data_IF_436277967118
#
_entry.id   IF_436277967118
#
_cell.length_a   1.000
_cell.length_b   1.000
_cell.length_c   1.000
_cell.angle_alpha   90.00
_cell.angle_beta   90.00
_cell.angle_gamma   90.00
#
_symmetry.space_group_name_H-M   'P 1'
#
loop_
_entity.id
_entity.type
_entity.pdbx_description
1 polymer ?
#
# COMPACT_ATOMS: atom_id res chain seq x y z
N UNK A 1 15.46 1.67 -19.30
CA UNK A 1 16.03 0.86 -18.64
C UNK A 1 15.94 1.55 -16.78
N UNK A 2 16.46 2.32 -16.60
CA UNK A 2 16.53 3.13 -15.09
C UNK A 2 15.30 3.52 -14.21
N UNK A 3 14.32 3.37 -15.36
CA UNK A 3 12.98 4.13 -14.43
C UNK A 3 12.36 2.58 -13.80
N UNK A 4 12.14 1.68 -14.58
CA UNK A 4 11.83 -0.02 -14.24
C UNK A 4 12.38 -0.53 -13.24
N UNK A 5 13.73 -0.29 -12.93
CA UNK A 5 14.24 -0.61 -11.96
C UNK A 5 13.61 0.09 -10.46
N UNK A 6 13.36 1.54 -10.59
CA UNK A 6 13.32 2.36 -9.59
C UNK A 6 11.80 2.04 -8.99
N UNK A 7 11.05 1.75 -10.29
CA UNK A 7 9.40 1.46 -9.67
C UNK A 7 9.63 -0.10 -8.65
N UNK A 8 10.14 -0.90 -9.51
CA UNK A 8 10.17 -2.07 -8.72
C UNK A 8 10.30 -1.93 -7.13
N UNK A 9 11.92 -1.27 -7.22
CA UNK A 9 12.58 -1.16 -6.05
C UNK A 9 11.41 -0.43 -5.14
N UNK A 10 10.75 0.62 -5.33
CA UNK A 10 10.02 1.84 -4.57
C UNK A 10 8.97 0.40 -4.22
N UNK A 11 8.18 -0.41 -4.72
CA UNK A 11 7.13 -1.30 -5.14
C UNK A 11 7.11 -2.19 -3.44
N UNK A 12 8.80 -2.98 -3.69
CA UNK A 12 9.23 -3.58 -2.80
C UNK A 12 9.47 -3.20 -1.44
N UNK A 13 10.12 -1.90 -1.17
CA UNK A 13 10.01 -1.09 -0.05
C UNK A 13 8.95 -0.90 0.41
N UNK A 14 7.91 -0.34 -0.70
CA UNK A 14 6.43 0.05 0.09
C UNK A 14 5.86 -1.40 0.76
N UNK A 15 6.02 -2.46 0.14
CA UNK A 15 5.22 -3.87 0.68
C UNK A 15 6.12 -4.10 2.12
N UNK A 16 7.40 -3.91 2.01
CA UNK A 16 8.18 -4.76 3.69
C UNK A 16 7.56 -3.18 4.23
N UNK A 17 7.67 -2.04 3.83
CA UNK A 17 7.15 -1.15 5.35
C UNK A 17 5.54 -1.30 5.50
N UNK A 18 5.06 -1.63 4.55
CA UNK A 18 3.59 -2.48 4.95
C UNK A 18 3.42 -3.81 5.91
N UNK A 19 4.47 -4.38 5.67
CA UNK A 19 4.62 -5.91 6.45
C UNK A 19 5.13 -5.13 7.64
N UNK A 20 5.95 -4.44 8.38
CA UNK A 20 6.99 -4.06 9.04
C UNK A 20 5.80 -3.68 9.91
N UNK A 21 4.93 -2.37 9.61
CA UNK A 21 3.90 -1.56 10.30
C UNK A 21 2.48 -2.35 10.83
N UNK A 22 2.38 -3.15 9.63
CA UNK A 22 0.83 -4.10 9.95
C UNK A 22 1.48 -5.41 10.54
N UNK A 23 2.46 -6.00 10.70
CA UNK A 23 3.12 -7.33 11.18
C UNK A 23 3.48 -7.09 12.80
N UNK A 24 4.03 -5.91 12.75
CA UNK A 24 4.07 -4.94 14.00
C UNK A 24 2.97 -4.72 14.77
N UNK A 25 2.04 -3.97 14.26
CA UNK A 25 1.06 -4.04 14.77
C UNK A 25 -0.18 -4.89 15.48
N UNK A 26 -0.07 -6.11 14.67
CA UNK A 26 -0.69 -7.63 15.12
C UNK A 26 0.03 -7.85 16.17
N UNK A 27 1.31 -8.05 16.01
CA UNK A 27 2.51 -8.52 17.64
C UNK A 27 2.09 -7.79 18.76
N UNK A 28 1.70 -6.51 18.76
CA UNK A 28 1.64 -5.32 19.49
C UNK A 28 0.84 -6.04 20.06
N UNK A 29 -0.64 -5.77 19.36
CA UNK A 29 -2.36 -6.28 19.92
C UNK A 29 -1.85 -7.48 20.58
N UNK A 30 -1.12 -9.15 19.90
CA UNK A 30 -1.73 -10.15 20.09
C UNK A 30 -0.85 -10.71 21.31
N UNK A 31 0.13 -10.90 20.77
CA UNK A 31 1.59 -11.00 21.58
C UNK A 31 1.88 -9.98 22.52
N UNK A 32 2.40 -8.97 22.75
CA UNK A 32 2.95 -8.25 23.59
C UNK A 32 1.92 -7.44 24.51
N UNK A 33 0.88 -6.69 24.22
CA UNK A 33 -0.20 -6.34 25.81
C UNK A 33 -0.65 -7.24 25.96
N UNK A 34 -1.12 -8.71 25.76
CA UNK A 34 -1.36 -9.80 26.72
C UNK A 34 -0.46 -9.87 27.96
N UNK A 35 1.27 -10.33 26.82
CA UNK A 35 2.17 -10.50 27.90
C UNK A 35 2.56 -10.07 28.99
N UNK A 36 2.42 -8.75 28.80
CA UNK A 36 3.04 -7.53 29.76
C UNK A 36 1.85 -7.44 31.16
N UNK A 37 0.70 -8.47 30.66
CA UNK A 37 0.23 -8.47 31.96
C UNK A 37 0.54 -9.22 33.17
N UNK A 38 1.54 -10.29 32.95
CA UNK A 38 2.09 -11.23 33.85
C UNK A 38 3.18 -10.39 34.76
N UNK A 39 3.56 -9.42 34.27
CA UNK A 39 4.71 -8.48 34.66
C UNK A 39 4.59 -7.71 35.85
N UNK A 40 5.40 -7.33 37.00
CA UNK A 40 4.99 -6.47 37.82
C UNK A 40 5.48 -4.98 37.36
N UNK A 41 4.68 -4.50 37.80
CA UNK A 41 4.65 -2.86 37.64
C UNK A 41 5.32 -1.85 37.21
N UNK A 42 6.76 -2.24 37.56
CA UNK A 42 8.16 -1.27 37.52
C UNK A 42 8.75 -2.12 35.66
N UNK A 43 8.91 -3.60 36.02
CA UNK A 43 8.86 -4.33 35.42
C UNK A 43 8.05 -3.89 33.83
N UNK A 44 7.02 -3.66 33.81
CA UNK A 44 5.78 -3.29 32.76
C UNK A 44 5.86 -1.75 31.98
N UNK A 45 6.75 -1.07 33.20
CA UNK A 45 7.02 0.73 32.85
C UNK A 45 8.29 0.35 32.07
N UNK A 46 9.06 -0.73 32.90
CA UNK A 46 10.70 -0.22 31.69
C UNK A 46 10.73 -1.12 30.49
N UNK A 47 9.52 -2.21 30.56
CA UNK A 47 9.40 -2.85 29.03
C UNK A 47 8.97 -2.01 28.29
N UNK A 48 7.82 -0.88 28.76
CA UNK A 48 7.24 -0.17 27.78
C UNK A 48 7.37 0.75 27.01
N UNK A 49 8.60 1.74 27.77
CA UNK A 49 9.51 3.03 27.97
C UNK A 49 10.84 2.00 26.80
N UNK A 50 11.14 1.07 26.97
CA UNK A 50 12.31 0.57 25.96
C UNK A 50 11.76 -0.04 24.37
N UNK A 51 10.45 -0.61 24.52
CA UNK A 51 10.08 -1.29 23.05
C UNK A 51 8.84 0.23 22.27
N UNK A 52 8.79 1.14 23.37
CA UNK A 52 8.19 2.63 22.96
C UNK A 52 8.95 3.07 22.38
N UNK A 53 10.46 3.46 22.74
CA UNK A 53 11.16 4.49 22.17
C UNK A 53 11.57 3.82 20.79
N UNK A 54 11.84 2.78 20.57
CA UNK A 54 12.38 1.88 19.65
C UNK A 54 11.58 1.72 18.55
N UNK A 55 10.25 0.93 18.88
CA UNK A 55 8.57 1.20 18.05
C UNK A 55 8.79 2.17 17.51
N UNK A 56 8.40 3.67 18.17
CA UNK A 56 7.94 4.82 17.86
C UNK A 56 8.93 5.09 16.80
N UNK A 57 9.94 5.10 16.63
CA UNK A 57 11.17 5.54 15.37
C UNK A 57 10.68 4.25 14.23
N UNK A 58 10.48 2.86 14.34
CA UNK A 58 10.29 2.38 13.50
C UNK A 58 8.63 2.62 12.73
N UNK A 59 7.83 2.97 13.28
CA UNK A 59 6.39 3.34 13.22
C UNK A 59 6.57 4.45 12.13
N UNK A 60 7.29 5.76 12.73
CA UNK A 60 7.31 7.02 12.07
C UNK A 60 8.44 6.72 10.45
N UNK A 61 9.39 5.94 10.73
CA UNK A 61 9.86 5.97 9.30
C UNK A 61 9.41 5.13 8.25
N UNK A 62 8.30 3.90 8.40
CA UNK A 62 7.58 3.32 7.69
C UNK A 62 6.36 3.75 7.17
N UNK A 63 6.06 5.29 8.14
CA UNK A 63 5.01 5.79 7.69
C UNK A 63 5.40 6.62 6.83
N UNK A 64 6.22 7.31 6.77
CA UNK A 64 7.20 8.48 6.05
C UNK A 64 7.66 7.68 4.31
N UNK A 65 7.90 6.22 4.50
CA UNK A 65 8.26 5.35 3.48
C UNK A 65 6.98 4.87 2.72
N UNK A 66 6.13 4.89 3.72
CA UNK A 66 4.48 4.06 3.27
C UNK A 66 4.07 5.46 2.08
N UNK A 67 3.75 6.65 2.38
CA UNK A 67 3.82 7.86 2.13
C UNK A 67 3.90 8.14 0.75
N UNK A 68 5.18 8.36 0.96
CA UNK A 68 6.14 8.84 -0.18
C UNK A 68 6.05 7.85 -1.17
N UNK A 69 6.34 6.56 -1.42
CA UNK A 69 6.58 5.70 -2.24
C UNK A 69 4.97 4.73 -2.73
N UNK A 70 4.01 4.97 -2.20
CA UNK A 70 2.62 5.09 -2.07
C UNK A 70 2.10 6.15 -3.09
N UNK A 71 2.54 7.37 -3.22
CA UNK A 71 2.03 8.99 -3.43
C UNK A 71 2.74 8.90 -4.99
N UNK A 72 4.12 8.52 -4.96
CA UNK A 72 4.96 8.27 -6.31
C UNK A 72 4.81 7.21 -6.82
N UNK A 73 4.43 6.10 -6.19
CA UNK A 73 3.52 4.56 -7.21
C UNK A 73 2.21 5.27 -8.29
N UNK A 74 0.97 5.98 -7.32
CA UNK A 74 0.25 6.42 -7.94
C UNK A 74 0.68 7.73 -9.10
N UNK A 75 1.35 8.40 -8.72
CA UNK A 75 1.70 9.23 -9.97
C UNK A 75 2.10 9.14 -11.28
N UNK A 76 3.07 8.04 -11.11
CA UNK A 76 3.83 7.23 -12.06
C UNK A 76 2.24 6.43 -12.63
N UNK A 77 1.57 6.13 -11.91
CA UNK A 77 0.25 5.02 -12.31
C UNK A 77 -0.87 6.03 -13.49
N UNK A 78 -0.97 6.55 -12.68
CA UNK A 78 -1.68 7.79 -13.50
C UNK A 78 -1.17 8.74 -14.70
N UNK A 79 0.22 8.81 -14.38
CA UNK A 79 0.78 9.42 -16.06
C UNK A 79 0.72 8.70 -16.99
N UNK A 80 0.61 7.00 -16.58
CA UNK A 80 0.86 5.94 -17.25
C UNK A 80 -0.24 5.59 -18.02
N UNK A 81 -1.55 5.45 -17.18
CA UNK A 81 -2.81 6.18 -18.00
C UNK A 81 -3.43 6.90 -19.10
N UNK A 82 -2.71 7.85 -18.94
CA UNK A 82 -3.25 9.20 -20.21
C UNK A 82 -2.54 8.75 -21.30
N UNK A 83 -1.65 7.67 -21.40
CA UNK A 83 -0.90 7.09 -22.60
C UNK A 83 -2.00 6.17 -23.70
N UNK A 84 -1.58 6.27 -24.74
CA UNK A 84 -2.64 5.62 -25.83
C UNK A 84 -2.99 4.06 -25.52
N UNK A 85 -4.09 3.21 -25.73
CA UNK A 85 -4.90 2.10 -25.52
C UNK A 85 -5.85 1.50 -24.18
N UNK A 86 -5.39 2.86 -23.21
CA UNK A 86 -6.21 3.23 -22.26
C UNK A 86 -7.31 3.72 -21.87
N UNK A 87 -8.16 3.90 -23.48
CA UNK A 87 -9.72 5.17 -23.74
C UNK A 87 -10.12 4.22 -22.62
N UNK A 88 -10.90 2.83 -22.83
CA UNK A 88 -11.57 2.13 -22.55
C UNK A 88 -11.06 2.23 -21.03
N UNK A 89 -10.15 2.21 -20.22
CA UNK A 89 -10.07 1.89 -18.66
C UNK A 89 -10.37 3.42 -18.59
N UNK A 90 -10.20 4.42 -18.82
CA UNK A 90 -10.48 6.05 -18.40
C UNK A 90 -11.59 5.99 -18.47
N UNK A 91 -12.80 5.38 -19.46
CA UNK A 91 -13.79 5.19 -19.36
C UNK A 91 -15.13 4.71 -18.06
N UNK A 92 -14.41 3.61 -18.41
CA UNK A 92 -14.89 2.99 -17.01
C UNK A 92 -14.79 2.49 -16.32
N UNK A 93 -13.55 2.44 -15.67
CA UNK A 93 -12.85 2.15 -14.62
C UNK A 93 -11.85 3.53 -13.76
N UNK A 94 -11.68 4.53 -14.43
CA UNK A 94 -11.22 5.83 -13.95
C UNK A 94 -11.85 6.23 -12.82
N UNK A 95 -12.87 6.40 -12.70
CA UNK A 95 -13.47 7.18 -11.33
C UNK A 95 -13.44 6.34 -10.42
N UNK A 96 -13.94 4.70 -10.53
CA UNK A 96 -14.04 3.96 -9.34
C UNK A 96 -12.72 3.71 -8.55
N UNK A 97 -11.46 3.51 -9.44
CA UNK A 97 -10.13 3.37 -9.23
C UNK A 97 -9.74 5.22 -8.44
N UNK A 98 -9.90 6.15 -8.85
CA UNK A 98 -9.45 7.15 -8.00
C UNK A 98 -10.74 7.47 -6.83
N UNK A 99 -11.64 6.92 -6.61
CA UNK A 99 -12.27 6.95 -5.05
C UNK A 99 -11.78 5.72 -4.26
N UNK A 100 -11.33 4.47 -5.06
CA UNK A 100 -11.22 3.62 -4.08
C UNK A 100 -9.67 4.03 -3.60
N UNK A 101 -8.79 4.56 -4.65
CA UNK A 101 -7.62 5.25 -3.93
C UNK A 101 -8.10 6.38 -2.84
N UNK A 102 -8.85 7.39 -2.99
CA UNK A 102 -9.24 8.21 -1.85
C UNK A 102 -9.37 7.89 -0.79
N UNK A 103 -10.58 6.76 -0.63
CA UNK A 103 -10.79 5.86 0.41
C UNK A 103 -9.63 5.06 1.12
N UNK A 104 -8.80 4.47 0.72
CA UNK A 104 -7.48 4.05 0.66
C UNK A 104 -6.63 5.17 1.67
N UNK A 105 -6.12 5.93 0.78
CA UNK A 105 -5.75 7.22 1.21
C UNK A 105 -5.83 7.61 2.52
N UNK A 106 -7.47 8.39 2.50
CA UNK A 106 -7.85 8.61 3.83
C UNK A 106 -7.90 7.35 4.99
N UNK A 107 -7.94 6.22 4.67
CA UNK A 107 -7.49 5.19 5.92
C UNK A 107 -6.52 5.16 6.22
N UNK A 108 -5.95 5.16 4.95
CA UNK A 108 -3.74 5.13 5.72
C UNK A 108 -3.93 6.78 6.70
N UNK A 109 -3.97 7.64 6.42
CA UNK A 109 -3.98 8.27 7.22
C UNK A 109 -4.22 8.48 8.63
N UNK A 110 -5.63 7.89 8.70
CA UNK A 110 -5.98 7.51 10.08
C UNK A 110 -5.48 6.70 10.91
N UNK A 111 -5.05 5.21 9.49
CA UNK A 111 -4.04 4.00 10.31
C UNK A 111 -2.98 4.97 11.00
N UNK A 112 -2.13 5.94 9.99
CA UNK A 112 -0.82 6.32 10.88
C UNK A 112 -0.94 7.35 11.71
N UNK A 113 -2.29 7.92 12.08
CA UNK A 113 -2.19 8.77 13.61
C UNK A 113 -2.56 7.83 14.36
N UNK A 114 -3.32 6.55 14.24
CA UNK A 114 -3.65 5.98 15.56
C UNK A 114 -2.12 5.47 15.81
N UNK A 115 -1.48 4.69 15.02
CA UNK A 115 -0.01 3.95 14.71
C UNK A 115 0.52 5.23 15.91
N UNK A 116 0.67 6.66 15.29
CA UNK A 116 1.66 7.79 15.62
C UNK A 116 0.80 7.86 17.41
N UNK A 117 -0.59 8.01 17.42
CA UNK A 117 -0.49 8.31 18.85
C UNK A 117 -0.66 7.45 20.11
N UNK A 118 -0.82 6.32 19.37
CA UNK A 118 -0.19 4.76 20.67
C UNK A 118 0.87 5.01 20.74
N UNK A 119 2.56 4.91 19.65
CA UNK A 119 3.79 4.87 19.46
C UNK A 119 4.34 6.32 20.15
N UNK A 120 3.52 7.12 20.09
CA UNK A 120 4.04 8.39 20.47
C UNK A 120 4.56 8.89 21.91
N UNK A 121 5.00 9.86 22.42
CA UNK A 121 5.22 10.39 24.06
C UNK A 121 4.67 11.20 24.20
N UNK A 122 4.11 12.10 23.07
CA UNK A 122 3.32 13.57 23.52
C UNK A 122 2.05 13.00 24.87
N UNK A 123 1.74 14.13 25.54
CA UNK A 123 0.51 13.69 26.63
C UNK A 123 -0.54 13.96 26.26
N UNK A 124 -0.73 14.69 25.20
CA UNK A 124 -2.15 15.18 24.32
C UNK A 124 -2.53 13.46 24.02
N UNK A 125 -1.94 12.60 23.99
CA UNK A 125 -2.47 11.68 23.27
C UNK A 125 -2.27 10.34 24.24
N UNK A 126 -2.10 10.80 25.61
CA UNK A 126 -2.45 9.90 26.78
C UNK A 126 -3.64 9.13 26.97
N UNK A 127 -4.63 9.45 26.50
CA UNK A 127 -6.16 8.63 26.32
C UNK A 127 -5.58 7.52 25.06
N UNK A 128 -5.14 7.57 23.60
CA UNK A 128 -5.11 6.71 23.00
C UNK A 128 -4.24 5.48 23.41
N UNK A 129 -3.61 6.03 24.33
CA UNK A 129 -2.61 5.16 25.32
C UNK A 129 -3.05 4.14 26.38
N UNK A 130 -3.98 4.53 26.80
CA UNK A 130 -4.65 4.01 27.91
C UNK A 130 -5.59 3.21 27.60
N UNK A 131 -6.13 3.65 26.38
CA UNK A 131 -7.06 2.18 25.46
C UNK A 131 -6.16 1.74 24.34
N UNK A 132 -5.10 1.67 24.54
CA UNK A 132 -3.72 0.74 23.74
C UNK A 132 -4.82 -0.11 23.07
N UNK A 133 -5.48 -1.26 23.68
CA UNK A 133 -6.27 -2.64 23.36
C UNK A 133 -7.39 -1.92 21.95
N UNK A 134 -7.97 -1.22 22.61
CA UNK A 134 -8.89 -0.69 21.36
C UNK A 134 -8.47 0.16 20.12
N UNK A 135 -7.85 0.63 20.32
CA UNK A 135 -6.64 1.30 19.34
C UNK A 135 -6.12 0.87 18.26
N UNK A 136 -5.57 -0.40 19.07
CA UNK A 136 -4.72 -1.03 18.34
C UNK A 136 -5.57 -2.15 17.25
N UNK A 137 -7.17 -2.57 17.98
CA UNK A 137 -7.53 -3.40 17.19
C UNK A 137 -8.22 -2.67 15.97
N UNK A 138 -8.95 -1.07 16.28
CA UNK A 138 -9.18 -0.52 15.29
C UNK A 138 -8.26 -0.45 14.19
N UNK A 139 -7.24 -0.11 14.35
CA UNK A 139 -6.25 0.09 13.95
C UNK A 139 -5.43 -1.13 12.56
N UNK A 140 -5.74 -2.11 13.29
CA UNK A 140 -6.04 -3.89 12.67
C UNK A 140 -6.67 -3.77 11.25
N UNK A 141 -7.83 -3.08 12.11
CA UNK A 141 -9.35 -3.46 11.25
C UNK A 141 -9.31 -2.25 9.60
N UNK A 142 -8.67 -1.22 9.90
CA UNK A 142 -8.31 -0.32 8.88
C UNK A 142 -7.78 -0.86 8.72
N UNK A 143 -6.57 -1.49 8.55
CA UNK A 143 -5.44 -2.29 8.00
C UNK A 143 -5.88 -3.28 7.01
N UNK A 144 -6.79 -4.09 7.36
CA UNK A 144 -6.95 -5.36 6.53
C UNK A 144 -7.97 -4.92 5.65
N UNK A 145 -9.29 -3.61 5.70
CA UNK A 145 -9.84 -3.00 4.48
C UNK A 145 -8.73 -2.40 3.69
N UNK A 146 -7.92 -1.99 4.30
CA UNK A 146 -6.94 -1.18 3.05
C UNK A 146 -6.45 -2.25 2.10
N UNK A 147 -5.97 -3.34 3.01
CA UNK A 147 -5.35 -4.83 1.86
C UNK A 147 -6.65 -5.39 1.22
N UNK A 148 -7.93 -4.99 1.40
CA UNK A 148 -8.73 -5.88 1.05
C UNK A 148 -8.92 -4.84 -0.30
N UNK A 149 -8.77 -3.46 0.00
CA UNK A 149 -9.15 -2.62 -1.40
C UNK A 149 -8.01 -2.36 -1.92
N UNK A 150 -7.01 -2.57 -1.75
CA UNK A 150 -5.79 -2.77 -2.79
C UNK A 150 -5.83 -4.07 -3.66
N UNK A 151 -6.44 -5.42 -3.20
CA UNK A 151 -6.83 -6.44 -3.81
C UNK A 151 -7.79 -6.02 -4.91
N UNK A 152 -8.81 -5.24 -4.86
CA UNK A 152 -9.61 -5.26 -5.56
C UNK A 152 -8.85 -4.11 -6.84
N UNK A 153 -8.58 -3.23 -6.51
CA UNK A 153 -7.83 -2.09 -6.75
C UNK A 153 -6.72 -2.79 -8.04
N UNK A 154 -6.08 -4.21 -7.38
CA UNK A 154 -5.39 -4.76 -8.66
C UNK A 154 -6.21 -5.20 -9.59
N UNK A 155 -7.28 -5.81 -9.47
CA UNK A 155 -8.04 -6.93 -10.19
C UNK A 155 -9.14 -5.77 -11.13
N UNK A 156 -9.17 -4.35 -11.24
CA UNK A 156 -9.80 -3.68 -11.86
C UNK A 156 -8.11 -2.82 -13.13
N UNK A 157 -6.95 -3.11 -12.74
CA UNK A 157 -5.64 -3.22 -13.39
C UNK A 157 -6.14 -4.26 -14.71
N UNK A 158 -6.92 -3.41 -15.58
CA UNK A 158 -7.31 -4.64 -17.06
C UNK A 158 -6.11 -3.18 -17.56
N UNK A 159 -4.83 -4.08 -18.23
CA UNK A 159 -3.98 -3.49 -19.04
C UNK A 159 -4.77 -3.22 -20.55
N UNK A 160 -3.88 -2.24 -21.29
CA UNK A 160 -4.04 -1.84 -22.69
C UNK A 160 -5.03 -2.44 -23.46
N UNK A 161 -6.19 -3.01 -23.86
CA UNK A 161 -6.51 -3.77 -24.42
C UNK A 161 -6.02 -3.60 -25.45
N UNK A 162 -5.40 -4.92 -25.86
CA UNK A 162 -4.87 -5.34 -27.53
C UNK A 162 -5.97 -5.27 -28.12
N UNK A 163 -6.60 -4.37 -28.85
CA UNK A 163 -7.88 -4.62 -29.74
C UNK A 163 -8.11 -5.68 -30.81
N UNK A 164 -8.71 -7.01 -30.10
CA UNK A 164 -9.39 -7.89 -30.78
C UNK A 164 -9.05 -7.76 -32.47
N UNK A 165 -9.00 -6.35 -33.06
CA UNK A 165 -8.76 -6.17 -34.26
C UNK A 165 -7.28 -6.40 -35.10
N UNK A 166 -6.29 -6.41 -34.22
CA UNK A 166 -4.95 -6.72 -34.45
C UNK A 166 -4.70 -8.46 -34.63
N UNK A 167 -5.10 -9.09 -33.76
CA UNK A 167 -5.62 -10.53 -33.65
C UNK A 167 -5.85 -11.21 -34.74
N UNK A 168 -7.05 -10.94 -34.95
CA UNK A 168 -7.81 -10.57 -36.30
C UNK A 168 -7.60 -10.77 -37.79
N UNK A 169 -6.41 -10.04 -38.04
CA UNK A 169 -5.73 -9.93 -39.17
C UNK A 169 -4.73 -10.73 -39.63
N UNK A 170 -5.48 -10.94 -40.69
CA UNK A 170 -4.58 -12.86 -41.37
C UNK A 170 -3.42 -12.09 -41.77
N UNK A 171 -2.13 -12.68 -41.31
CA UNK A 171 -0.64 -12.34 -41.82
C UNK A 171 -1.26 -12.10 -43.18
N UNK A 172 -1.19 -11.00 -44.00
CA UNK A 172 -1.33 -10.81 -45.41
C UNK A 172 0.10 -11.38 -45.92
N UNK A 173 -0.11 -12.60 -46.65
CA UNK A 173 0.93 -12.93 -46.99
C UNK A 173 1.20 -12.83 -48.40
N UNK A 174 2.52 -11.57 -48.18
CA UNK A 174 2.73 -11.15 -49.51
C UNK A 174 2.88 -12.26 -50.12
N UNK A 175 2.66 -12.78 -51.29
CA UNK A 175 3.23 -13.99 -52.38
C UNK A 175 4.25 -13.18 -53.14
N UNK A 176 5.56 -13.59 -53.45
CA UNK A 176 6.62 -12.81 -53.88
C UNK A 176 6.21 -13.04 -54.85
N UNK A 177 6.63 -11.68 -56.01
CA UNK A 177 6.63 -11.41 -57.30
C UNK A 177 6.74 -12.51 -58.29
N UNK A 178 6.14 -12.95 -59.38
CA UNK A 178 6.59 -13.77 -60.16
C UNK A 178 7.76 -12.92 -60.83
N UNK A 179 8.77 -14.08 -60.68
CA UNK A 179 10.53 -13.08 -61.31
C UNK A 179 10.26 -12.85 -63.03
N UNK A 180 10.03 -11.22 -63.34
CA UNK A 180 10.13 -11.21 -64.24
C UNK A 180 11.54 -11.21 -65.45
N UNK A 181 11.91 -12.71 -65.50
CA UNK A 181 12.85 -12.94 -66.55
C UNK A 181 12.86 -14.43 -66.87
N UNK A 182 12.41 -14.20 -68.26
CA UNK A 182 11.91 -15.56 -69.42
C UNK A 182 12.11 -14.98 -70.62
#
# INVERSE_FOLDING_TARGET
>A
MTMTWLVFALRWFHLIAAMILVGGTIFMRFALVPSVGALSDDERKALHQQVRSRWSKLVMASIAFLLVSGLVNYLLFNSTTHGEGWEQWRVHCNALYQAAFGVKFLLAIAIFFIASAVSGTSESMKQFRQNAKLWLSVNVIFTLIVVALAGIMRLTHVGPTVSDNEASKPASFTAPAPDANG
#
